data_IF_134210241505
#
_entry.id   IF_134210241505
#
_cell.length_a   1.000
_cell.length_b   1.000
_cell.length_c   1.000
_cell.angle_alpha   90.00
_cell.angle_beta   90.00
_cell.angle_gamma   90.00
#
_symmetry.space_group_name_H-M   'P 1'
#
loop_
_entity.id
_entity.type
_entity.pdbx_description
1 polymer ?
#
# COMPACT_ATOMS: atom_id res chain seq x y z
N UNK A 1 9.32 -8.26 37.12
CA UNK A 1 9.22 -7.10 36.68
C UNK A 1 8.75 -6.27 35.37
N UNK A 2 7.58 -5.88 35.62
CA UNK A 2 6.72 -5.74 34.53
C UNK A 2 7.65 -3.98 34.50
N UNK A 3 8.45 -3.74 33.63
CA UNK A 3 8.60 -2.56 33.11
C UNK A 3 7.48 -1.80 32.48
N UNK A 4 6.99 -0.30 33.03
CA UNK A 4 6.35 0.63 32.23
C UNK A 4 6.09 0.49 31.34
N UNK A 5 5.37 0.48 30.05
CA UNK A 5 5.16 0.50 28.85
C UNK A 5 5.51 2.14 28.69
N UNK A 6 6.37 2.33 28.10
CA UNK A 6 6.49 3.77 27.55
C UNK A 6 5.48 4.16 26.40
N UNK A 7 4.30 4.97 26.69
CA UNK A 7 3.60 5.38 26.28
C UNK A 7 4.61 6.27 25.34
N UNK A 8 5.10 6.32 24.23
CA UNK A 8 5.74 6.67 23.04
C UNK A 8 4.74 7.57 22.43
N UNK A 9 5.00 9.46 23.11
CA UNK A 9 4.14 9.99 22.30
C UNK A 9 4.00 9.77 20.68
N UNK A 10 3.24 9.77 19.99
CA UNK A 10 3.37 9.78 18.79
C UNK A 10 3.66 10.52 18.23
N UNK A 11 4.38 10.61 17.25
CA UNK A 11 5.12 11.35 16.17
C UNK A 11 3.83 12.35 15.74
N UNK A 12 4.45 13.39 15.59
CA UNK A 12 2.91 14.39 15.27
C UNK A 12 2.91 13.93 13.46
N UNK A 13 1.45 14.27 12.94
CA UNK A 13 1.07 13.49 11.78
C UNK A 13 1.74 14.22 10.97
N UNK A 14 2.34 13.44 10.43
CA UNK A 14 3.30 13.98 8.65
C UNK A 14 1.83 14.16 7.85
N UNK A 15 1.65 15.30 7.50
CA UNK A 15 0.31 15.58 6.30
C UNK A 15 0.15 15.10 4.84
N UNK A 16 2.04 14.36 4.74
CA UNK A 16 1.82 13.63 3.51
C UNK A 16 2.38 12.05 3.81
N UNK A 17 1.99 11.51 5.06
CA UNK A 17 2.21 10.26 5.80
C UNK A 17 0.78 9.50 5.14
N UNK A 18 0.88 8.09 6.23
CA UNK A 18 -0.69 7.32 5.76
C UNK A 18 -1.60 7.85 6.81
N UNK A 19 -3.11 8.01 6.28
CA UNK A 19 -3.81 8.51 7.48
C UNK A 19 -4.13 7.40 9.00
N UNK A 20 -4.00 6.52 8.37
CA UNK A 20 -4.00 5.17 9.29
C UNK A 20 -3.13 5.36 10.85
N UNK A 21 -3.68 5.59 11.78
CA UNK A 21 -2.65 5.33 13.08
C UNK A 21 -3.13 4.46 13.75
N UNK A 22 -1.70 3.88 14.60
CA UNK A 22 -2.48 3.06 15.82
C UNK A 22 -3.50 3.06 16.68
N UNK A 23 -4.29 2.49 17.24
CA UNK A 23 -4.59 0.99 16.91
C UNK A 23 -5.18 0.86 15.60
N UNK A 24 -4.46 -0.12 14.23
CA UNK A 24 -4.55 -0.14 12.86
C UNK A 24 -5.52 -1.35 13.02
N UNK A 25 -5.74 -1.94 13.89
CA UNK A 25 -6.73 -3.46 13.89
C UNK A 25 -7.95 -3.17 15.26
N UNK A 26 -8.93 -3.67 15.21
CA UNK A 26 -9.54 -3.53 14.14
C UNK A 26 -9.97 -2.72 12.50
N UNK A 27 -10.04 -3.47 11.79
CA UNK A 27 -10.22 -2.81 10.43
C UNK A 27 -10.92 -3.72 9.33
N UNK A 28 -12.05 -2.69 9.32
CA UNK A 28 -12.90 -3.08 8.13
C UNK A 28 -12.72 -3.20 6.48
N UNK A 29 -13.15 -4.11 5.72
CA UNK A 29 -12.74 -4.00 4.40
C UNK A 29 -13.93 -3.18 3.79
N UNK A 30 -13.40 -1.75 3.02
CA UNK A 30 -13.27 -0.97 2.18
C UNK A 30 -13.63 -1.41 0.37
N UNK A 31 -12.99 -3.02 0.41
CA UNK A 31 -12.84 -3.45 -1.09
C UNK A 31 -13.75 -4.61 -1.16
N UNK A 32 -14.63 -5.25 -0.03
CA UNK A 32 -15.02 -6.32 -0.52
C UNK A 32 -14.46 -7.51 -0.01
N UNK A 33 -13.29 -7.68 0.22
CA UNK A 33 -12.52 -8.50 1.58
C UNK A 33 -12.54 -8.69 3.03
N UNK A 34 -12.13 -9.78 3.52
CA UNK A 34 -12.72 -9.71 4.78
C UNK A 34 -12.24 -9.06 5.77
N UNK A 35 -13.13 -9.20 6.80
CA UNK A 35 -12.54 -7.86 8.01
C UNK A 35 -11.35 -8.24 8.83
N UNK A 36 -10.65 -7.64 9.20
CA UNK A 36 -9.59 -8.38 10.40
C UNK A 36 -10.02 -7.53 11.76
N UNK A 37 -9.74 -8.52 12.92
CA UNK A 37 -10.29 -8.19 14.12
C UNK A 37 -8.85 -8.10 14.55
N UNK A 38 -7.74 -9.23 14.60
CA UNK A 38 -6.11 -9.41 15.50
C UNK A 38 -4.98 -9.17 14.33
N UNK A 39 -4.21 -8.71 14.43
CA UNK A 39 -2.53 -9.55 13.96
C UNK A 39 -1.99 -10.68 14.95
N UNK A 40 -1.38 -11.60 14.00
CA UNK A 40 -0.71 -12.63 14.98
C UNK A 40 0.83 -12.48 14.65
N UNK A 41 0.81 -11.12 14.00
CA UNK A 41 2.45 -11.16 14.01
C UNK A 41 3.11 -10.75 15.14
N UNK A 42 4.25 -11.22 15.34
CA UNK A 42 5.22 -11.07 16.33
C UNK A 42 5.57 -9.42 16.55
N UNK A 43 5.56 -8.49 17.61
CA UNK A 43 5.65 -7.38 17.57
C UNK A 43 4.27 -6.30 17.26
N UNK A 44 3.03 -7.04 17.14
CA UNK A 44 1.46 -6.72 17.11
C UNK A 44 1.73 -6.24 15.61
N UNK A 45 -0.10 -5.52 15.69
CA UNK A 45 -0.09 -4.86 13.99
C UNK A 45 0.57 -4.14 13.22
N UNK A 46 0.88 -4.57 12.33
CA UNK A 46 1.53 -2.91 11.41
C UNK A 46 0.75 -2.03 10.61
N UNK A 47 1.62 -1.20 9.90
CA UNK A 47 0.33 -0.76 9.12
C UNK A 47 0.16 -1.50 7.56
N UNK A 48 0.87 -2.32 7.07
CA UNK A 48 0.42 -3.12 6.28
C UNK A 48 -0.13 -4.20 6.35
N UNK A 49 -0.53 -5.22 7.50
CA UNK A 49 -1.53 -5.71 8.26
C UNK A 49 -2.67 -5.40 7.29
N UNK A 50 -2.98 -4.22 7.42
CA UNK A 50 -4.34 -3.38 6.35
C UNK A 50 -4.66 -4.32 5.27
N UNK A 51 -3.68 -4.45 4.57
CA UNK A 51 -3.66 -5.17 3.48
C UNK A 51 -4.44 -6.38 3.09
N UNK A 52 -4.34 -6.66 4.31
CA UNK A 52 -5.32 -8.30 4.74
C UNK A 52 -6.70 -8.19 4.33
N UNK A 53 -7.23 -6.53 4.44
CA UNK A 53 -8.73 -6.03 4.10
C UNK A 53 -8.84 -6.17 2.31
N UNK A 54 -7.59 -6.26 1.77
CA UNK A 54 -8.14 -6.53 -0.01
C UNK A 54 -8.19 -7.78 0.02
N UNK A 55 -9.17 -8.04 -1.50
CA UNK A 55 -9.71 -9.52 -1.85
C UNK A 55 -8.79 -10.12 -2.30
N UNK A 56 -8.54 -11.64 -2.36
CA UNK A 56 -7.62 -12.46 -3.03
C UNK A 56 -8.93 -13.49 -3.76
N UNK A 57 -9.87 -13.08 -4.06
CA UNK A 57 -10.49 -14.09 -4.40
C UNK A 57 -10.55 -13.98 -6.13
N UNK A 58 -9.60 -12.45 -6.87
CA UNK A 58 -9.60 -12.29 -8.11
C UNK A 58 -8.02 -13.73 -8.40
N UNK A 59 -7.59 -13.42 -7.57
CA UNK A 59 -6.43 -14.60 -8.29
C UNK A 59 -6.62 -16.35 -7.89
N UNK A 60 -7.60 -16.40 -7.07
CA UNK A 60 -8.13 -17.86 -7.25
C UNK A 60 -7.26 -18.65 -6.40
N UNK A 61 -6.52 -19.76 -7.18
CA UNK A 61 -5.62 -20.80 -6.60
C UNK A 61 -4.27 -20.17 -6.67
N UNK A 62 -3.91 -19.06 -7.61
CA UNK A 62 -2.22 -18.28 -7.53
C UNK A 62 -2.92 -17.16 -5.83
N UNK A 63 -3.99 -17.24 -4.96
CA UNK A 63 -4.10 -16.55 -3.86
C UNK A 63 -2.85 -16.69 -2.98
N UNK A 64 -2.43 -18.09 -2.43
CA UNK A 64 -1.21 -18.53 -1.64
C UNK A 64 0.40 -17.40 -2.39
N UNK A 65 0.41 -17.42 -3.66
CA UNK A 65 1.57 -17.07 -4.34
C UNK A 65 1.72 -15.34 -4.00
N UNK A 66 0.79 -15.01 -3.95
CA UNK A 66 0.12 -13.40 -3.55
C UNK A 66 0.71 -13.28 -2.19
N UNK A 67 0.50 -14.11 -1.15
CA UNK A 67 0.44 -13.97 0.10
C UNK A 67 2.22 -13.95 0.60
N UNK A 68 2.63 -15.26 0.11
CA UNK A 68 4.07 -15.70 0.07
C UNK A 68 4.67 -14.58 -0.48
N UNK A 69 4.45 -13.81 -1.68
CA UNK A 69 4.64 -12.87 -1.96
C UNK A 69 5.03 -11.07 -1.14
N UNK A 70 3.79 -11.26 -0.32
CA UNK A 70 3.79 -10.10 0.41
C UNK A 70 4.37 -10.52 1.74
N UNK A 71 4.16 -11.90 2.40
CA UNK A 71 5.44 -12.07 3.14
C UNK A 71 6.99 -12.00 3.22
N UNK A 72 7.22 -12.38 2.03
CA UNK A 72 8.65 -11.66 1.57
C UNK A 72 9.49 -10.34 1.92
N UNK A 73 8.02 -9.35 1.15
CA UNK A 73 8.38 -8.37 1.27
C UNK A 73 8.30 -7.48 2.76
N UNK A 74 7.85 -7.88 3.31
CA UNK A 74 7.42 -7.74 4.88
C UNK A 74 8.50 -7.89 5.75
N UNK A 75 8.98 -9.29 5.68
CA UNK A 75 10.68 -9.24 6.17
C UNK A 75 11.47 -8.82 5.88
N UNK A 76 11.49 -7.59 4.82
CA UNK A 76 12.89 -6.52 4.94
C UNK A 76 12.79 -5.60 6.03
N UNK A 77 13.37 -5.97 6.47
CA UNK A 77 13.89 -4.99 7.65
C UNK A 77 14.41 -3.44 7.43
N UNK A 78 15.15 -3.22 6.05
CA UNK A 78 15.97 -2.31 5.56
C UNK A 78 14.59 -0.88 5.01
N UNK A 79 13.34 -1.66 4.64
CA UNK A 79 12.55 -0.63 3.80
C UNK A 79 11.34 -0.57 4.88
N UNK A 80 10.97 1.04 5.31
CA UNK A 80 9.83 1.49 6.03
C UNK A 80 8.79 0.74 5.84
N UNK A 81 7.51 0.91 6.75
CA UNK A 81 6.29 -0.21 6.72
C UNK A 81 5.17 0.59 5.41
N UNK A 82 5.70 2.15 5.11
CA UNK A 82 4.53 2.45 4.59
C UNK A 82 5.09 2.14 2.59
N UNK A 83 6.41 2.17 2.63
CA UNK A 83 7.00 1.54 1.68
C UNK A 83 6.58 -0.06 1.12
N UNK A 84 6.60 -0.59 2.43
CA UNK A 84 6.06 -2.47 2.34
C UNK A 84 4.91 -2.10 1.54
N UNK A 85 3.76 -1.51 2.11
CA UNK A 85 2.38 -1.72 1.45
C UNK A 85 2.65 -1.02 -0.12
N UNK A 86 3.58 -0.05 -0.57
CA UNK A 86 3.70 0.29 -1.89
C UNK A 86 4.19 -1.06 -2.81
N UNK A 87 5.04 -1.62 -2.38
CA UNK A 87 5.56 -3.14 -2.74
C UNK A 87 4.83 -3.82 -2.71
N UNK A 88 3.77 -4.29 -2.07
CA UNK A 88 2.91 -5.18 -1.48
C UNK A 88 2.04 -5.30 -2.56
N UNK A 89 1.08 -3.88 -2.59
CA UNK A 89 0.00 -3.24 -3.63
C UNK A 89 0.15 -3.34 -5.04
N UNK A 90 1.40 -3.06 -5.30
CA UNK A 90 1.92 -3.72 -6.79
C UNK A 90 2.31 -4.67 -7.12
N UNK A 91 2.77 -5.41 -6.12
CA UNK A 91 3.15 -6.92 -6.45
C UNK A 91 1.72 -7.86 -6.88
N UNK A 92 0.74 -7.91 -5.46
CA UNK A 92 -0.96 -8.06 -6.11
C UNK A 92 -0.94 -7.46 -7.43
N UNK A 93 -1.28 -6.40 -7.61
CA UNK A 93 -1.67 -5.95 -9.14
C UNK A 93 -0.99 -6.23 -10.30
N UNK A 94 0.17 -6.02 -10.27
CA UNK A 94 1.27 -6.43 -11.41
C UNK A 94 0.94 -8.33 -11.86
N UNK A 95 0.77 -8.73 -11.04
CA UNK A 95 0.53 -10.30 -11.33
C UNK A 95 -1.09 -10.94 -11.51
N UNK A 96 -1.66 -9.88 -11.82
CA UNK A 96 -3.22 -9.84 -12.80
C UNK A 96 -3.04 -9.04 -13.95
N UNK A 97 -2.40 -7.67 -13.89
CA UNK A 97 -2.36 -7.20 -14.74
C UNK A 97 -0.93 -6.28 -15.63
N UNK A 98 0.25 -7.05 -16.06
CA UNK A 98 1.00 -7.32 -16.24
C UNK A 98 1.31 -6.97 -17.71
N UNK A 99 0.29 -7.27 -18.65
CA UNK A 99 0.22 -7.65 -20.06
C UNK A 99 -0.62 -5.96 -19.95
N UNK A 100 -1.31 -5.74 -19.45
CA UNK A 100 -2.07 -4.16 -19.76
C UNK A 100 -0.45 -3.06 -19.51
N UNK A 101 0.15 -3.57 -18.22
CA UNK A 101 0.98 -2.23 -18.05
C UNK A 101 2.31 -2.59 -18.66
N UNK A 102 2.77 -3.77 -19.48
CA UNK A 102 3.23 -3.61 -20.44
C UNK A 102 3.06 -2.70 -21.32
N UNK A 103 1.93 -3.00 -22.28
CA UNK A 103 1.49 -2.29 -23.89
C UNK A 103 1.36 -0.95 -23.25
N UNK A 104 1.34 -0.26 -22.09
CA UNK A 104 1.11 0.86 -22.05
C UNK A 104 1.16 1.35 -20.52
N UNK A 105 2.66 1.76 -20.03
CA UNK A 105 3.21 1.83 -18.43
C UNK A 105 2.70 3.00 -18.12
N UNK A 106 2.18 4.65 -18.35
CA UNK A 106 1.22 5.45 -18.05
C UNK A 106 -0.16 5.01 -17.46
N UNK A 107 -0.66 3.95 -18.56
CA UNK A 107 -2.11 3.73 -18.13
C UNK A 107 -2.60 2.81 -17.20
N UNK A 108 -1.39 2.11 -17.22
CA UNK A 108 -1.63 1.23 -16.51
C UNK A 108 -0.67 1.66 -15.02
N UNK A 109 -0.37 2.66 -14.80
CA UNK A 109 0.00 3.11 -13.38
C UNK A 109 -1.12 3.99 -13.22
N UNK A 110 -1.79 4.79 -13.97
CA UNK A 110 -3.01 5.00 -13.53
C UNK A 110 -4.07 4.41 -12.82
N UNK A 111 -4.11 3.08 -13.62
CA UNK A 111 -4.89 2.18 -13.41
C UNK A 111 -4.37 1.31 -12.30
N UNK A 112 -3.56 1.20 -11.66
CA UNK A 112 -2.62 0.92 -10.26
C UNK A 112 -3.60 2.00 -9.49
N UNK A 113 -3.14 3.25 -9.65
CA UNK A 113 -2.95 4.03 -8.46
C UNK A 113 -4.56 4.43 -8.56
N UNK A 114 -5.84 3.88 -9.27
CA UNK A 114 -7.01 4.24 -9.77
C UNK A 114 -7.95 3.12 -8.48
N UNK A 115 -7.01 2.02 -8.90
CA UNK A 115 -7.60 0.56 -7.74
C UNK A 115 -7.48 1.05 -6.68
N UNK A 116 -6.50 1.16 -6.00
CA UNK A 116 -5.86 1.18 -4.49
C UNK A 116 -5.69 2.67 -3.96
N UNK A 117 -6.48 3.76 -4.75
CA UNK A 117 -6.12 4.96 -3.77
C UNK A 117 -6.46 5.39 -2.58
N UNK A 118 -7.26 4.36 -2.23
CA UNK A 118 -8.09 4.41 -0.74
C UNK A 118 -6.86 3.59 -0.15
N UNK A 119 -6.82 2.78 -0.47
CA UNK A 119 -5.75 1.72 0.27
C UNK A 119 -4.47 2.35 0.54
N UNK A 120 -4.00 3.24 -0.67
CA UNK A 120 -2.74 4.12 -0.17
C UNK A 120 -2.92 5.04 0.47
N UNK A 121 -4.15 5.80 0.69
CA UNK A 121 -4.22 6.89 1.36
C UNK A 121 -4.55 6.56 2.90
N UNK A 122 -4.70 5.34 2.80
CA UNK A 122 -4.83 4.82 4.20
C UNK A 122 -3.96 4.53 4.91
N UNK A 123 -2.92 3.47 4.12
CA UNK A 123 -1.58 2.63 4.51
C UNK A 123 -0.34 3.05 3.97
N UNK A 124 0.07 3.58 3.10
CA UNK A 124 0.88 3.62 2.68
C UNK A 124 1.43 5.32 2.51
N UNK A 125 0.28 6.60 2.42
CA UNK A 125 0.77 7.56 2.01
C UNK A 125 1.07 8.34 1.08
N UNK A 126 0.81 9.55 0.71
CA UNK A 126 1.49 10.24 -0.73
C UNK A 126 2.75 10.19 -1.24
N UNK A 127 3.59 10.49 0.41
CA UNK A 127 4.89 10.45 0.13
C UNK A 127 5.54 8.63 -0.66
N UNK A 128 5.36 7.65 0.06
CA UNK A 128 5.65 6.64 -0.50
C UNK A 128 5.08 6.30 -1.80
N UNK A 129 3.78 6.79 -2.43
CA UNK A 129 3.65 6.63 -3.71
C UNK A 129 3.93 7.47 -4.47
N UNK A 130 4.33 8.98 -3.87
CA UNK A 130 5.75 10.07 -4.99
C UNK A 130 6.59 8.94 -4.85
N UNK A 131 7.29 8.47 -4.18
CA UNK A 131 8.69 7.58 -4.14
C UNK A 131 8.41 6.81 -5.15
N UNK A 132 7.18 5.92 -5.02
CA UNK A 132 7.09 4.21 -6.12
C UNK A 132 7.17 5.18 -7.63
N UNK A 133 6.34 6.45 -8.07
CA UNK A 133 6.53 7.27 -9.49
C UNK A 133 7.61 7.41 -9.20
N UNK A 134 8.40 7.76 -8.77
CA UNK A 134 9.82 8.21 -9.32
C UNK A 134 10.92 6.79 -9.24
N UNK A 135 10.52 5.87 -8.56
CA UNK A 135 10.92 4.69 -9.02
C UNK A 135 10.98 3.97 -10.45
N UNK A 136 9.40 4.02 -10.53
CA UNK A 136 8.76 3.78 -12.24
C UNK A 136 9.59 4.82 -13.15
N UNK A 137 9.95 6.22 -12.90
CA UNK A 137 10.76 6.74 -13.63
C UNK A 137 11.90 6.95 -13.89
N UNK A 138 12.43 6.45 -12.44
CA UNK A 138 13.74 6.27 -12.96
C UNK A 138 14.08 4.55 -13.52
N UNK A 139 13.19 4.18 -13.61
CA UNK A 139 13.70 3.00 -14.23
C UNK A 139 13.07 2.55 -15.90
N UNK A 140 12.49 4.12 -16.24
CA UNK A 140 12.12 4.49 -17.62
C UNK A 140 10.83 3.69 -17.81
N UNK A 141 9.89 3.79 -17.27
CA UNK A 141 8.60 3.09 -17.38
C UNK A 141 7.89 4.50 -17.58
N UNK A 142 7.80 5.52 -16.75
CA UNK A 142 6.93 6.91 -16.96
C UNK A 142 8.24 8.33 -17.27
N UNK A 143 7.39 8.85 -17.41
CA UNK A 143 8.01 10.35 -17.98
C UNK A 143 7.88 11.08 -16.53
N UNK A 144 8.67 12.17 -16.67
CA UNK A 144 8.00 13.51 -15.06
C UNK A 144 7.14 13.74 -15.53
N UNK A 145 6.40 14.57 -16.60
CA UNK A 145 5.20 14.83 -16.66
C UNK A 145 4.25 13.76 -16.36
N UNK A 146 4.24 12.64 -16.80
CA UNK A 146 3.12 11.60 -17.01
C UNK A 146 2.70 11.13 -15.19
N UNK A 147 4.40 11.54 -14.45
CA UNK A 147 4.44 11.57 -13.07
C UNK A 147 3.82 12.25 -12.36
N UNK A 148 3.88 13.56 -12.82
CA UNK A 148 3.13 14.80 -12.12
C UNK A 148 1.66 14.68 -12.45
N UNK A 149 0.98 14.18 -13.64
CA UNK A 149 -0.16 13.55 -14.28
C UNK A 149 -0.91 12.82 -12.89
N UNK A 150 -0.44 11.66 -12.32
CA UNK A 150 -0.69 10.78 -11.81
C UNK A 150 -0.53 11.29 -10.36
N UNK A 151 0.09 12.58 -9.88
CA UNK A 151 0.37 12.49 -8.50
C UNK A 151 -1.35 13.69 -8.11
N UNK A 152 -1.43 14.66 -9.36
CA UNK A 152 -2.97 15.70 -9.10
C UNK A 152 -3.97 14.59 -9.54
N UNK A 153 -3.83 13.62 -10.35
CA UNK A 153 -5.12 12.44 -10.25
C UNK A 153 -5.23 12.40 -8.62
N UNK A 154 -4.27 11.57 -8.30
CA UNK A 154 -4.74 10.88 -6.91
C UNK A 154 -4.79 11.88 -5.88
N UNK A 155 -4.42 13.40 -5.52
CA UNK A 155 -4.64 14.43 -5.05
C UNK A 155 -6.14 15.17 -5.54
N UNK A 156 -6.75 15.01 -6.44
CA UNK A 156 -7.81 15.20 -7.13
C UNK A 156 -9.05 13.69 -6.34
N UNK A 157 -8.82 12.53 -5.97
CA UNK A 157 -9.63 11.76 -5.23
C UNK A 157 -9.06 11.66 -3.88
N UNK A 158 -7.90 12.13 -3.58
CA UNK A 158 -8.52 12.15 -1.98
C UNK A 158 -9.24 13.63 -1.29
N UNK A 159 -9.74 14.53 -2.77
CA UNK A 159 -9.96 15.76 -2.38
C UNK A 159 -12.22 15.85 -2.56
N UNK A 160 -12.07 14.56 -3.03
CA UNK A 160 -13.98 14.02 -3.28
C UNK A 160 -14.18 13.07 -1.70
N UNK A 161 -13.39 12.63 -0.89
CA UNK A 161 -13.67 11.48 -0.24
C UNK A 161 -13.31 12.65 1.28
#
# INVERSE_FOLDING_TARGET
MATPEKHVTPPPPNPFGPTAQYPFLPAKSEYGGPDLEYSVRFGGPKIYDLLGTLPLEPYGILSWAVLDREEEIFESDDIPDEHKVMHALWARWITLNRRLFVAHFFNGTKLFVDQYWKMIRRAAGWEALRYWLLMLMANRFLTGREVAETLRRYENWCSED
#
